data_IF_436571611860
#
_entry.id   IF_436571611860
#
_cell.length_a   1.000
_cell.length_b   1.000
_cell.length_c   1.000
_cell.angle_alpha   90.00
_cell.angle_beta   90.00
_cell.angle_gamma   90.00
#
_symmetry.space_group_name_H-M   'P 1'
#
loop_
_entity.id
_entity.type
_entity.pdbx_description
1 polymer ?
#
# COMPACT_ATOMS: atom_id res chain seq x y z
N UNK A 1 -13.31 -37.16 -38.06
CA UNK A 1 -12.56 -35.89 -37.88
C UNK A 1 -12.66 -35.81 -36.49
N UNK A 2 -11.45 -35.77 -35.79
CA UNK A 2 -11.62 -36.75 -34.66
C UNK A 2 -11.02 -36.64 -33.21
N UNK A 3 -9.74 -35.74 -33.73
CA UNK A 3 -8.69 -36.06 -32.55
C UNK A 3 -7.41 -34.66 -32.95
N UNK A 4 -7.09 -34.76 -33.55
CA UNK A 4 -5.96 -34.01 -34.12
C UNK A 4 -6.01 -32.19 -34.46
N UNK A 5 -7.68 -32.17 -34.94
CA UNK A 5 -8.40 -31.02 -35.30
C UNK A 5 -8.90 -30.20 -34.00
N UNK A 6 -9.25 -31.07 -33.02
CA UNK A 6 -9.71 -30.22 -31.89
C UNK A 6 -8.41 -30.12 -30.57
N UNK A 7 -7.42 -30.80 -30.45
CA UNK A 7 -5.81 -30.90 -29.97
C UNK A 7 -5.81 -29.33 -31.19
N UNK A 8 -5.78 -28.93 -32.24
CA UNK A 8 -4.79 -27.97 -32.79
C UNK A 8 -6.06 -26.88 -33.02
N UNK A 9 -7.16 -27.28 -32.57
CA UNK A 9 -8.04 -25.57 -32.22
C UNK A 9 -7.64 -25.36 -30.71
N UNK A 10 -7.99 -26.19 -29.49
CA UNK A 10 -7.24 -26.24 -28.57
C UNK A 10 -5.65 -25.02 -28.05
N UNK A 11 -4.97 -25.73 -29.05
CA UNK A 11 -3.55 -24.86 -29.16
C UNK A 11 -3.54 -23.48 -29.84
N UNK A 12 -4.47 -23.24 -30.68
CA UNK A 12 -4.54 -22.12 -31.46
C UNK A 12 -5.51 -20.87 -30.30
N UNK A 13 -6.52 -21.47 -29.87
CA UNK A 13 -7.61 -21.01 -28.23
C UNK A 13 -6.31 -20.42 -27.44
N UNK A 14 -5.28 -21.19 -26.43
CA UNK A 14 -4.32 -21.46 -25.85
C UNK A 14 -2.99 -20.39 -26.30
N UNK A 15 -3.17 -19.92 -27.46
CA UNK A 15 -2.11 -18.69 -28.28
C UNK A 15 -3.07 -17.51 -28.74
N UNK A 16 -4.02 -17.25 -28.74
CA UNK A 16 -4.86 -15.85 -28.42
C UNK A 16 -4.33 -15.47 -26.95
N UNK A 17 -4.94 -16.30 -26.18
CA UNK A 17 -5.27 -15.33 -24.91
C UNK A 17 -4.25 -14.86 -24.31
N UNK A 18 -2.38 -15.68 -24.80
CA UNK A 18 -0.87 -15.64 -24.58
C UNK A 18 -0.81 -13.97 -25.16
N UNK A 19 -1.58 -13.34 -26.51
CA UNK A 19 -1.34 -12.10 -27.19
C UNK A 19 -1.89 -11.07 -26.41
N UNK A 20 -2.93 -11.53 -25.53
CA UNK A 20 -3.44 -10.52 -24.44
C UNK A 20 -2.49 -10.22 -23.73
N UNK A 21 -1.51 -9.74 -24.31
CA UNK A 21 -0.09 -9.00 -23.36
C UNK A 21 -0.53 -8.22 -22.27
N UNK A 22 -0.08 -8.10 -21.32
CA UNK A 22 -0.63 -7.14 -19.93
C UNK A 22 -0.28 -5.91 -20.78
N UNK A 23 -1.47 -5.09 -20.54
CA UNK A 23 -1.31 -3.80 -20.83
C UNK A 23 -0.08 -3.11 -19.75
N UNK A 24 1.08 -2.81 -20.12
CA UNK A 24 1.89 -2.45 -19.23
C UNK A 24 2.24 -0.56 -19.24
N UNK A 25 1.82 0.29 -18.29
CA UNK A 25 1.56 1.70 -18.84
C UNK A 25 3.25 1.93 -17.42
N UNK A 26 4.00 3.03 -18.52
CA UNK A 26 5.50 3.17 -18.45
C UNK A 26 5.31 4.07 -16.91
N UNK A 27 4.39 5.69 -17.31
CA UNK A 27 4.37 6.27 -16.23
C UNK A 27 2.92 6.30 -15.87
N UNK A 28 2.53 6.08 -14.31
CA UNK A 28 1.07 6.52 -13.94
C UNK A 28 0.97 7.85 -12.71
N UNK A 29 0.89 8.73 -13.22
CA UNK A 29 0.19 9.91 -12.21
C UNK A 29 -0.95 9.41 -11.18
N UNK A 30 -1.28 9.94 -10.09
CA UNK A 30 -2.32 10.41 -9.34
C UNK A 30 -3.34 11.16 -10.38
N UNK A 31 -3.30 11.86 -10.46
CA UNK A 31 -3.97 12.68 -11.33
C UNK A 31 -4.94 11.76 -12.63
N UNK A 32 -4.05 11.30 -13.01
CA UNK A 32 -4.69 9.94 -14.14
C UNK A 32 -5.27 8.65 -13.33
N UNK A 33 -5.20 8.74 -11.75
CA UNK A 33 -5.94 7.59 -11.08
C UNK A 33 -7.47 8.38 -11.40
N UNK A 34 -7.58 9.76 -11.17
CA UNK A 34 -8.56 9.94 -10.48
C UNK A 34 -9.61 10.83 -11.56
N UNK A 35 -8.68 10.80 -13.20
CA UNK A 35 -9.89 10.76 -14.31
C UNK A 35 -10.19 10.02 -14.97
N UNK A 36 -12.08 10.45 -14.89
CA UNK A 36 -12.50 9.74 -15.31
C UNK A 36 -12.58 9.05 -17.11
N UNK A 37 -12.30 9.71 -17.64
CA UNK A 37 -11.52 9.49 -19.13
C UNK A 37 -10.19 8.44 -19.81
N UNK A 38 -9.57 8.89 -18.67
CA UNK A 38 -8.10 7.52 -18.24
C UNK A 38 -8.76 6.60 -17.69
N UNK A 39 -9.13 6.52 -16.33
CA UNK A 39 -9.58 5.12 -15.55
C UNK A 39 -10.29 4.72 -16.38
N UNK A 40 -11.10 4.60 -16.64
CA UNK A 40 -12.41 3.57 -17.54
C UNK A 40 -11.42 3.19 -18.83
N UNK A 41 -10.68 3.21 -19.16
CA UNK A 41 -9.98 2.90 -20.23
C UNK A 41 -8.90 1.53 -19.76
N UNK A 42 -8.30 1.90 -18.67
CA UNK A 42 -7.50 0.72 -17.96
C UNK A 42 -8.03 -0.45 -17.17
N UNK A 43 -7.65 -1.85 -17.45
CA UNK A 43 -8.17 -2.46 -16.50
C UNK A 43 -7.17 -3.02 -15.12
N UNK A 44 -8.05 -3.84 -14.20
CA UNK A 44 -7.63 -3.94 -13.36
C UNK A 44 -6.45 -5.01 -13.29
N UNK A 45 -5.42 -4.73 -12.47
CA UNK A 45 -4.24 -5.67 -12.41
C UNK A 45 -3.07 -5.32 -13.66
N UNK A 46 -3.57 -3.99 -14.48
CA UNK A 46 -2.28 -3.24 -15.65
C UNK A 46 -1.11 -2.84 -14.12
N UNK A 47 0.02 -3.64 -15.27
CA UNK A 47 1.17 -3.06 -14.75
C UNK A 47 1.69 -1.69 -14.98
N UNK A 48 2.58 -1.40 -14.33
CA UNK A 48 2.91 0.14 -13.72
C UNK A 48 4.52 -0.35 -13.41
N UNK A 49 5.39 0.85 -14.08
CA UNK A 49 6.73 1.08 -14.16
C UNK A 49 7.68 1.94 -13.43
N UNK A 50 6.68 3.53 -13.39
CA UNK A 50 6.48 4.37 -12.44
C UNK A 50 5.48 4.67 -12.18
N UNK A 51 5.28 5.33 -10.84
CA UNK A 51 4.19 5.78 -10.08
C UNK A 51 4.35 7.10 -9.34
N UNK A 52 3.85 8.25 -10.18
CA UNK A 52 4.51 9.59 -9.59
C UNK A 52 2.85 9.91 -8.61
N UNK A 53 3.21 10.19 -7.13
CA UNK A 53 2.31 10.39 -6.05
C UNK A 53 1.67 11.38 -6.66
N UNK A 54 0.50 11.80 -5.37
CA UNK A 54 -0.07 13.06 -5.28
C UNK A 54 0.79 14.50 -5.23
N UNK A 55 2.15 13.92 -3.76
CA UNK A 55 2.83 14.69 -4.15
C UNK A 55 4.02 14.99 -4.65
N UNK A 56 3.63 14.61 -5.79
CA UNK A 56 4.76 14.84 -6.80
C UNK A 56 6.27 13.68 -6.48
N UNK A 57 6.25 12.87 -6.13
CA UNK A 57 7.39 11.52 -5.48
C UNK A 57 7.24 10.53 -6.90
N UNK A 58 8.09 10.11 -7.26
CA UNK A 58 8.44 9.38 -8.11
C UNK A 58 8.60 7.82 -7.29
N UNK A 59 7.77 6.73 -7.45
CA UNK A 59 8.25 5.57 -7.09
C UNK A 59 8.25 4.60 -8.41
N UNK A 60 9.17 3.81 -8.37
CA UNK A 60 9.85 3.00 -9.21
C UNK A 60 9.97 1.36 -9.13
N UNK A 61 9.45 0.20 -10.01
CA UNK A 61 10.02 -1.23 -9.58
C UNK A 61 11.30 -0.73 -9.60
N UNK A 62 12.08 -1.34 -8.43
CA UNK A 62 13.69 -1.55 -8.34
C UNK A 62 13.89 -0.39 -7.10
N UNK A 63 13.37 0.05 -6.84
CA UNK A 63 13.41 1.57 -5.37
C UNK A 63 13.29 0.73 -4.49
N UNK A 64 14.02 0.96 -3.92
CA UNK A 64 14.29 0.72 -2.41
C UNK A 64 13.43 1.39 -1.24
N UNK A 65 12.43 1.30 -0.49
CA UNK A 65 11.61 2.05 0.19
C UNK A 65 11.94 1.56 1.95
N UNK A 66 11.47 2.35 2.85
CA UNK A 66 11.47 1.85 4.03
C UNK A 66 10.06 1.42 4.96
N UNK A 67 9.71 0.37 5.52
CA UNK A 67 8.49 0.24 6.19
C UNK A 67 8.91 1.18 7.54
N UNK A 68 7.58 2.27 8.00
CA UNK A 68 7.77 2.85 8.69
C UNK A 68 6.51 2.41 10.00
N UNK A 69 6.18 2.80 10.63
CA UNK A 69 5.25 2.30 11.87
C UNK A 69 3.84 2.18 11.90
N UNK A 70 3.45 0.76 12.00
CA UNK A 70 1.74 0.85 11.92
C UNK A 70 1.15 1.75 12.36
N UNK A 71 -0.19 1.47 11.61
CA UNK A 71 -1.36 2.67 11.92
C UNK A 71 -2.50 2.24 12.93
N UNK A 72 -2.37 0.59 12.41
CA UNK A 72 -3.57 -0.22 13.06
C UNK A 72 -3.22 -1.06 14.35
N UNK A 73 -4.09 -1.42 15.07
CA UNK A 73 -4.43 -2.63 15.92
C UNK A 73 -5.20 -3.14 15.93
N UNK A 74 -4.79 -4.50 15.95
CA UNK A 74 -5.96 -5.86 16.03
C UNK A 74 -6.02 -6.13 17.24
N UNK A 75 -7.27 -6.69 17.46
CA UNK A 75 -7.78 -7.52 18.51
C UNK A 75 -8.40 -8.78 18.54
N UNK A 76 -7.42 -9.64 19.28
CA UNK A 76 -8.15 -11.23 19.64
C UNK A 76 -8.62 -12.09 20.49
N UNK A 77 -9.91 -11.95 20.43
CA UNK A 77 -10.42 -12.36 22.14
C UNK A 77 -10.69 -13.72 22.24
N UNK A 78 -10.52 -14.49 23.25
CA UNK A 78 -10.72 -15.78 23.33
C UNK A 78 -11.80 -15.89 24.15
N UNK A 79 -12.68 -16.54 24.04
CA UNK A 79 -13.92 -16.56 25.05
C UNK A 79 -13.92 -17.96 25.47
N UNK A 80 -14.27 -18.47 26.42
CA UNK A 80 -14.07 -19.32 27.13
C UNK A 80 -15.07 -19.46 28.19
N UNK A 81 -16.81 -20.18 27.45
CA UNK A 81 -17.26 -20.51 28.20
C UNK A 81 -17.66 -21.91 29.07
N UNK A 82 -17.86 -22.51 29.96
CA UNK A 82 -18.23 -23.02 30.98
C UNK A 82 -19.74 -22.99 31.33
N UNK A 83 -20.45 -24.09 31.00
CA UNK A 83 -22.11 -24.44 31.67
C UNK A 83 -22.29 -25.38 32.71
N UNK A 84 -22.38 -24.96 33.72
CA UNK A 84 -22.53 -26.24 34.94
C UNK A 84 -24.16 -26.70 34.91
N UNK A 85 -23.98 -27.84 34.81
CA UNK A 85 -25.38 -28.76 35.13
C UNK A 85 -26.12 -29.10 33.94
N UNK A 86 -27.43 -30.44 33.83
CA UNK A 86 -28.12 -30.52 32.29
C UNK A 86 -29.42 -29.50 32.22
N UNK A 87 -29.80 -28.47 33.08
CA UNK A 87 -30.55 -27.45 32.85
C UNK A 87 -29.82 -25.71 32.94
N UNK A 88 -29.73 -25.57 32.01
CA UNK A 88 -28.85 -24.50 31.52
C UNK A 88 -29.52 -23.64 32.41
N UNK A 89 -28.79 -22.83 33.53
CA UNK A 89 -29.20 -21.63 33.97
C UNK A 89 -27.61 -21.27 34.56
N UNK A 90 -27.19 -20.54 34.09
CA UNK A 90 -26.12 -19.87 34.08
C UNK A 90 -24.57 -20.43 33.73
N UNK A 91 -24.37 -19.12 32.64
CA UNK A 91 -22.99 -19.69 32.03
C UNK A 91 -21.63 -18.44 32.46
N UNK A 92 -20.91 -18.73 32.82
CA UNK A 92 -19.88 -17.75 33.30
C UNK A 92 -19.10 -18.63 32.24
N UNK A 93 -18.84 -16.95 31.53
CA UNK A 93 -17.35 -16.69 30.28
C UNK A 93 -16.50 -15.83 30.51
N UNK A 94 -15.21 -16.53 30.25
CA UNK A 94 -14.39 -15.91 30.67
C UNK A 94 -13.81 -15.19 29.52
N UNK A 95 -13.24 -13.91 29.40
CA UNK A 95 -12.53 -13.82 28.08
C UNK A 95 -11.27 -13.03 27.82
N UNK A 96 -10.44 -13.43 27.14
CA UNK A 96 -8.87 -12.82 27.42
C UNK A 96 -8.86 -12.38 25.96
N UNK A 97 -8.39 -10.85 25.88
CA UNK A 97 -8.11 -10.27 24.90
C UNK A 97 -6.70 -9.98 24.58
N UNK A 98 -6.10 -10.01 23.41
CA UNK A 98 -4.86 -9.22 23.20
C UNK A 98 -4.73 -8.66 22.16
N UNK A 99 -3.92 -7.64 22.16
CA UNK A 99 -3.91 -6.58 20.94
C UNK A 99 -2.31 -6.84 20.16
N UNK A 100 -2.25 -6.30 19.04
CA UNK A 100 -0.90 -6.40 18.09
C UNK A 100 -1.30 -4.99 17.13
N UNK A 101 -0.39 -4.82 17.20
CA UNK A 101 0.14 -3.34 16.44
C UNK A 101 0.14 -3.96 15.14
N UNK A 102 -0.56 -3.65 14.20
CA UNK A 102 -0.48 -3.67 12.74
C UNK A 102 -0.44 -2.99 11.52
N UNK A 103 0.23 -3.33 10.41
CA UNK A 103 -0.05 -1.86 9.47
C UNK A 103 -1.49 -2.09 9.16
N UNK A 104 -2.23 -0.46 8.49
CA UNK A 104 -3.65 -0.67 7.89
C UNK A 104 -3.87 -0.67 6.51
N UNK A 105 -1.78 -0.89 6.08
CA UNK A 105 -2.07 -0.62 4.27
C UNK A 105 -1.59 -2.10 3.63
N UNK A 106 -0.18 -2.29 5.03
CA UNK A 106 0.00 -3.27 3.89
C UNK A 106 0.01 -4.60 5.12
N UNK A 107 0.02 -5.30 4.12
CA UNK A 107 -1.06 -7.05 4.05
C UNK A 107 0.18 -7.90 3.65
N UNK A 108 0.52 -9.02 4.50
CA UNK A 108 1.22 -10.08 4.33
C UNK A 108 0.89 -11.04 3.23
N UNK A 109 1.81 -11.20 2.39
CA UNK A 109 1.46 -11.59 1.37
C UNK A 109 1.06 -11.05 -0.19
N UNK A 110 0.48 -11.78 -1.82
CA UNK A 110 -0.19 -10.64 -2.79
C UNK A 110 -1.99 -10.71 -2.43
N UNK A 111 -2.10 -9.67 -3.02
CA UNK A 111 -3.56 -9.64 -2.71
C UNK A 111 -4.30 -10.51 -3.38
N UNK A 112 -4.10 -10.95 -4.33
CA UNK A 112 -4.73 -12.36 -4.42
C UNK A 112 -3.69 -13.31 -4.77
N UNK A 113 -3.09 -13.60 -3.79
CA UNK A 113 -2.14 -15.14 -3.48
C UNK A 113 -3.38 -15.62 -2.64
N UNK A 114 -2.85 -17.18 -2.31
CA UNK A 114 -2.89 -18.24 -1.91
C UNK A 114 -3.76 -18.04 -0.91
N UNK A 115 -2.69 -17.18 0.35
CA UNK A 115 -2.97 -17.14 1.50
C UNK A 115 -4.40 -16.01 1.42
N UNK A 116 -4.33 -14.86 0.72
CA UNK A 116 -5.56 -13.98 0.89
C UNK A 116 -6.78 -14.46 0.45
N UNK A 117 -6.89 -15.29 -0.49
CA UNK A 117 -7.54 -16.20 -1.16
C UNK A 117 -8.59 -17.21 0.12
N UNK A 118 -7.69 -17.70 0.96
CA UNK A 118 -8.07 -18.62 1.81
C UNK A 118 -8.68 -17.89 3.10
N UNK A 119 -7.78 -17.02 3.66
CA UNK A 119 -8.47 -16.33 4.53
C UNK A 119 -10.06 -15.79 4.12
N UNK A 120 -9.74 -15.15 3.16
CA UNK A 120 -11.51 -15.04 2.96
C UNK A 120 -12.84 -16.19 2.28
N UNK A 121 -12.20 -16.65 2.07
CA UNK A 121 -12.58 -18.03 2.52
C UNK A 121 -13.58 -18.74 3.54
N UNK A 122 -12.26 -18.74 4.40
CA UNK A 122 -12.64 -19.04 5.64
C UNK A 122 -13.55 -17.80 6.65
N UNK A 123 -13.45 -16.99 5.87
CA UNK A 123 -14.50 -15.58 6.78
C UNK A 123 -13.51 -14.89 7.73
N UNK A 124 -12.01 -15.00 7.54
CA UNK A 124 -10.90 -14.59 8.53
C UNK A 124 -10.59 -12.93 7.33
N UNK A 125 -10.02 -11.87 8.44
CA UNK A 125 -9.68 -11.00 7.74
C UNK A 125 -8.82 -11.15 7.50
N UNK A 126 -8.12 -10.26 6.37
CA UNK A 126 -6.94 -10.34 6.03
C UNK A 126 -5.67 -10.06 6.89
N UNK A 127 -4.47 -10.67 6.60
CA UNK A 127 -3.43 -11.22 7.36
C UNK A 127 -2.97 -10.15 7.34
N UNK A 128 -2.62 -8.76 7.84
CA UNK A 128 -1.96 -7.37 8.30
C UNK A 128 -0.52 -7.84 8.39
N UNK A 129 0.57 -6.84 8.12
CA UNK A 129 2.01 -6.83 8.44
C UNK A 129 1.83 -6.41 10.11
N UNK A 130 2.61 -7.11 10.57
CA UNK A 130 2.68 -6.31 12.24
C UNK A 130 4.11 -5.56 12.46
N UNK A 131 4.18 -4.90 13.62
CA UNK A 131 5.25 -3.70 14.26
C UNK A 131 6.47 -4.60 14.02
N UNK A 132 6.84 -6.09 14.29
CA UNK A 132 8.13 -6.39 13.93
C UNK A 132 8.55 -6.10 12.55
N UNK A 133 7.63 -5.99 11.42
CA UNK A 133 8.76 -5.10 10.62
C UNK A 133 8.70 -3.92 10.18
N UNK A 134 8.75 -3.12 11.01
CA UNK A 134 8.94 -1.71 11.09
C UNK A 134 10.68 -1.41 11.47
N UNK A 135 11.19 -0.48 10.13
CA UNK A 135 12.06 0.08 9.71
C UNK A 135 12.85 -0.59 8.71
N UNK A 136 12.09 -1.88 8.34
CA UNK A 136 12.42 -2.52 7.40
C UNK A 136 13.01 -2.13 6.24
N UNK A 137 14.00 -2.24 5.46
CA UNK A 137 14.28 -1.93 4.29
C UNK A 137 13.46 -2.72 3.21
N UNK A 138 12.98 -2.32 1.67
CA UNK A 138 12.51 -3.07 0.91
C UNK A 138 12.40 -2.90 -0.50
N UNK A 139 12.26 -3.56 -1.03
CA UNK A 139 12.55 -3.18 -2.57
C UNK A 139 11.49 -3.43 -3.23
N UNK A 140 10.57 -2.01 -4.47
CA UNK A 140 9.55 -2.68 -5.18
C UNK A 140 8.94 -3.20 -6.04
N UNK A 141 9.25 -4.41 -5.76
CA UNK A 141 8.82 -5.20 -7.29
C UNK A 141 7.88 -5.44 -7.98
N UNK A 142 6.65 -5.19 -7.42
CA UNK A 142 5.58 -4.88 -8.75
C UNK A 142 4.87 -3.32 -8.08
N UNK A 143 4.42 -3.30 -9.36
CA UNK A 143 3.61 -1.64 -9.27
C UNK A 143 1.98 -2.02 -9.86
N UNK A 144 1.13 -1.83 -9.81
CA UNK A 144 -0.48 -2.55 -10.49
C UNK A 144 -1.51 -1.78 -9.71
N UNK A 145 -2.51 -1.32 -10.49
CA UNK A 145 -3.37 -0.62 -10.25
C UNK A 145 -4.54 -1.28 -10.49
N UNK A 146 -5.87 -1.09 -9.78
CA UNK A 146 -6.89 -1.65 -9.53
C UNK A 146 -8.07 -0.95 -9.56
N UNK A 147 -9.54 -0.77 -9.78
CA UNK A 147 -10.41 0.14 -9.57
C UNK A 147 -11.12 -0.22 -8.19
N UNK A 148 -11.66 0.55 -7.63
CA UNK A 148 -12.44 0.25 -6.08
C UNK A 148 -13.61 -0.60 -6.41
N UNK A 149 -13.49 -1.24 -7.05
CA UNK A 149 -15.50 -2.20 -6.98
C UNK A 149 -15.65 -2.40 -8.23
N UNK A 150 -15.86 -1.00 -8.72
CA UNK A 150 -16.25 -1.18 -10.39
C UNK A 150 -15.58 -0.35 -11.34
N UNK A 151 -15.53 -0.52 -12.16
CA UNK A 151 -14.77 0.10 -13.43
C UNK A 151 -15.17 1.44 -13.52
N UNK A 152 -15.87 1.97 -13.13
CA UNK A 152 -16.60 3.31 -13.32
C UNK A 152 -15.81 4.25 -12.20
N UNK A 153 -14.78 3.49 -11.02
CA UNK A 153 -14.49 3.89 -9.86
C UNK A 153 -13.32 4.50 -10.43
N UNK A 154 -12.56 5.41 -9.16
CA UNK A 154 -11.41 6.00 -9.58
C UNK A 154 -10.59 4.66 -9.27
N UNK A 155 -8.93 4.90 -10.06
CA UNK A 155 -8.19 3.34 -9.45
C UNK A 155 -7.52 3.73 -8.15
N UNK A 156 -6.84 2.91 -7.73
CA UNK A 156 -5.87 3.09 -6.93
C UNK A 156 -4.65 2.07 -7.01
N UNK A 157 -3.56 2.53 -6.05
CA UNK A 157 -2.28 1.79 -6.78
C UNK A 157 -2.13 0.99 -5.93
N UNK A 158 -1.43 -0.35 -6.06
CA UNK A 158 -0.82 -1.63 -5.04
C UNK A 158 0.48 -0.99 -5.22
N UNK A 159 1.36 -1.37 -4.39
CA UNK A 159 2.84 -1.52 -4.40
C UNK A 159 3.27 -3.34 -3.96
N UNK A 160 3.72 -4.29 -4.34
CA UNK A 160 4.33 -5.68 -4.16
C UNK A 160 5.76 -5.23 -3.65
N UNK A 161 6.06 -5.42 -2.70
CA UNK A 161 7.11 -5.53 -1.96
C UNK A 161 7.62 -6.78 -1.48
N UNK A 162 9.20 -6.71 -1.77
CA UNK A 162 10.17 -7.74 -2.01
C UNK A 162 11.11 -7.32 -0.95
N UNK A 163 11.84 -8.45 -0.29
CA UNK A 163 12.93 -8.37 0.68
C UNK A 163 14.72 -7.79 -0.20
N UNK A 164 15.25 -6.87 0.55
CA UNK A 164 16.49 -6.39 -0.22
C UNK A 164 17.14 -8.15 -1.30
N UNK A 165 17.36 -9.11 -0.38
CA UNK A 165 18.28 -10.35 -0.63
C UNK A 165 17.01 -11.27 -1.27
N UNK A 166 15.75 -10.85 -1.32
CA UNK A 166 14.48 -12.06 -2.08
C UNK A 166 14.38 -12.80 -1.45
N UNK A 167 14.78 -13.24 0.15
CA UNK A 167 14.48 -13.69 0.89
C UNK A 167 12.90 -13.74 1.81
N UNK A 168 11.96 -14.31 2.53
CA UNK A 168 10.48 -14.02 2.50
C UNK A 168 10.64 -13.35 4.03
N UNK A 169 9.40 -12.62 3.88
CA UNK A 169 8.92 -12.26 5.30
C UNK A 169 8.12 -12.75 6.39
N UNK A 170 8.56 -13.87 6.71
CA UNK A 170 7.95 -15.01 7.35
C UNK A 170 7.60 -15.90 6.74
N UNK A 171 6.27 -16.64 6.48
CA UNK A 171 6.13 -17.64 5.06
C UNK A 171 5.63 -16.73 4.34
N UNK A 172 5.67 -15.36 4.37
CA UNK A 172 4.97 -15.04 2.91
C UNK A 172 6.64 -14.38 2.09
N UNK A 173 6.25 -14.58 0.89
CA UNK A 173 7.22 -14.17 0.05
C UNK A 173 7.51 -12.77 -0.26
N UNK A 174 6.54 -11.85 -0.75
CA UNK A 174 5.88 -10.48 -0.40
C UNK A 174 5.65 -10.10 0.41
N UNK A 175 5.13 -8.49 0.44
CA UNK A 175 3.84 -7.68 1.19
C UNK A 175 3.48 -7.09 0.31
N UNK A 176 2.23 -6.78 0.38
CA UNK A 176 1.68 -5.59 -0.39
C UNK A 176 1.11 -4.29 0.10
N UNK A 177 1.66 -3.34 -0.35
CA UNK A 177 0.90 -1.96 -0.06
C UNK A 177 -0.57 -1.75 -0.78
N UNK A 178 -1.47 -1.68 -0.35
CA UNK A 178 -2.98 -2.00 -0.70
C UNK A 178 -3.64 -0.70 -1.32
N UNK A 179 -3.09 0.18 -0.52
CA UNK A 179 -3.49 1.93 -1.52
C UNK A 179 -2.23 2.64 -0.88
N UNK A 180 -1.44 2.81 -1.57
CA UNK A 180 0.01 3.28 -1.98
C UNK A 180 0.25 4.74 -1.15
N UNK A 181 -1.00 5.97 -1.73
CA UNK A 181 -1.21 6.79 -1.51
C UNK A 181 -1.16 6.99 0.36
N UNK A 182 -2.42 6.33 0.37
CA UNK A 182 -2.59 6.11 1.87
C UNK A 182 -1.36 5.60 3.04
N UNK A 183 -0.90 4.89 2.17
CA UNK A 183 0.73 3.95 3.22
C UNK A 183 1.75 4.84 2.84
N UNK A 184 1.76 5.94 2.09
CA UNK A 184 3.03 6.90 2.19
C UNK A 184 1.95 8.02 2.70
N UNK A 185 1.06 8.92 3.45
CA UNK A 185 0.42 9.86 3.91
C UNK A 185 -0.02 9.55 5.41
N UNK A 186 0.03 8.00 5.79
CA UNK A 186 0.53 7.57 6.90
C UNK A 186 1.80 7.64 7.25
N UNK A 187 2.68 7.38 6.84
CA UNK A 187 4.09 7.28 6.93
C UNK A 187 4.20 5.82 7.56
N UNK A 188 2.95 4.55 6.77
CA UNK A 188 3.92 3.26 6.53
C UNK A 188 4.48 3.04 5.54
N UNK A 189 4.60 3.42 4.63
CA UNK A 189 5.91 3.76 3.73
C UNK A 189 6.63 4.92 3.60
N UNK A 190 7.70 4.52 3.37
CA UNK A 190 8.64 6.05 3.82
C UNK A 190 9.59 5.77 2.28
N UNK A 191 9.61 6.74 1.79
CA UNK A 191 10.27 7.31 0.59
C UNK A 191 11.72 7.59 0.84
N UNK A 192 12.49 6.86 0.26
CA UNK A 192 14.11 7.57 0.95
C UNK A 192 14.08 9.13 0.11
N UNK A 193 13.95 9.33 -0.78
CA UNK A 193 14.11 10.65 -1.54
C UNK A 193 13.24 11.52 -1.16
N UNK A 194 11.77 11.38 -0.68
CA UNK A 194 10.93 11.86 -0.39
C UNK A 194 11.33 13.52 -0.87
N UNK A 195 10.48 14.34 -1.67
CA UNK A 195 10.19 15.74 -1.75
C UNK A 195 9.22 15.91 -0.62
N UNK A 196 10.18 17.22 -0.16
CA UNK A 196 8.30 17.64 1.39
C UNK A 196 7.51 18.23 0.70
N UNK A 197 6.40 17.85 1.56
CA UNK A 197 5.06 18.36 1.06
C UNK A 197 5.14 19.68 1.21
N UNK A 198 3.51 20.36 1.01
CA UNK A 198 3.58 21.40 1.20
C UNK A 198 2.92 21.76 2.84
N UNK A 199 2.75 21.42 3.60
CA UNK A 199 2.31 21.28 5.16
C UNK A 199 3.37 21.35 5.73
N UNK A 200 4.60 20.04 5.26
CA UNK A 200 5.87 20.52 6.11
C UNK A 200 6.85 21.65 5.63
N UNK A 201 6.41 22.05 4.40
CA UNK A 201 7.13 23.10 4.14
C UNK A 201 6.66 24.25 4.99
N UNK A 202 5.34 24.42 5.00
CA UNK A 202 4.73 25.50 6.19
C UNK A 202 5.02 25.69 7.71
N UNK A 203 4.98 24.40 7.89
CA UNK A 203 5.56 23.70 9.41
C UNK A 203 6.98 24.40 9.64
N UNK A 204 7.80 23.94 9.07
CA UNK A 204 9.18 24.52 8.97
C UNK A 204 9.30 26.03 9.05
N UNK A 205 8.50 26.30 7.77
CA UNK A 205 8.82 28.20 8.01
C UNK A 205 7.88 28.42 9.04
N UNK A 206 6.56 28.20 9.72
CA UNK A 206 6.32 28.43 11.07
C UNK A 206 7.44 27.92 12.34
N UNK A 207 7.93 27.08 12.56
CA UNK A 207 8.86 26.85 13.58
C UNK A 207 9.83 27.64 13.15
N UNK A 208 10.82 28.35 12.15
CA UNK A 208 11.85 28.90 11.26
C UNK A 208 11.40 30.37 11.99
N UNK A 209 9.93 30.71 12.10
CA UNK A 209 9.35 32.04 12.18
C UNK A 209 9.68 32.44 13.87
N UNK A 210 9.18 31.28 14.29
CA UNK A 210 9.15 31.10 16.05
C UNK A 210 10.88 31.15 16.35
N UNK A 211 11.49 30.61 15.65
CA UNK A 211 12.87 30.45 15.85
C UNK A 211 13.54 32.14 16.14
N UNK A 212 13.07 32.53 15.30
CA UNK A 212 13.66 34.19 14.48
C UNK A 212 13.15 34.92 16.13
N UNK A 213 11.55 35.02 15.89
CA UNK A 213 11.18 35.71 17.14
C UNK A 213 11.57 35.41 18.72
N UNK A 214 12.54 34.25 19.15
CA UNK A 214 13.02 34.07 20.02
C UNK A 214 15.23 34.03 20.18
N UNK A 215 15.02 35.11 18.88
CA UNK A 215 16.51 35.50 18.50
C UNK A 215 17.48 33.88 18.54
N UNK A 216 16.93 32.92 18.25
CA UNK A 216 17.75 31.54 17.73
C UNK A 216 17.81 31.52 16.21
N UNK A 217 17.35 32.10 15.71
CA UNK A 217 17.84 32.12 13.97
C UNK A 217 17.58 33.82 13.47
N UNK A 218 19.32 33.57 12.80
CA UNK A 218 18.93 35.19 11.93
C UNK A 218 17.63 35.67 11.01
N UNK A 219 17.99 36.86 10.57
CA UNK A 219 16.44 37.18 9.80
C UNK A 219 17.26 37.00 8.57
N UNK A 220 18.10 36.59 7.94
CA UNK A 220 19.04 36.14 6.65
C UNK A 220 19.18 34.94 6.56
N UNK A 221 18.81 34.15 7.84
CA UNK A 221 18.79 32.60 7.75
C UNK A 221 17.09 32.39 7.19
N UNK A 222 16.24 33.24 7.77
CA UNK A 222 15.00 32.82 7.88
C UNK A 222 14.12 33.19 6.48
N UNK A 223 15.35 34.71 6.31
CA UNK A 223 15.26 34.43 4.31
C UNK A 223 15.15 33.81 3.51
N UNK A 224 16.47 33.47 3.67
CA UNK A 224 17.06 32.07 2.30
C UNK A 224 15.74 30.80 2.85
N UNK A 225 15.95 30.31 3.56
CA UNK A 225 14.39 29.31 3.83
C UNK A 225 13.43 29.49 3.17
N UNK A 226 13.03 30.86 3.81
CA UNK A 226 11.78 31.14 2.60
C UNK A 226 11.74 31.51 1.45
N UNK A 227 13.24 31.70 0.76
CA UNK A 227 13.26 31.61 -0.66
C UNK A 227 13.09 30.04 -1.37
N UNK A 228 13.94 29.34 -0.43
CA UNK A 228 14.55 28.03 -0.67
C UNK A 228 12.51 26.79 -0.88
N UNK A 229 11.50 26.96 0.34
CA UNK A 229 10.23 27.13 0.58
C UNK A 229 9.64 27.18 -0.18
N UNK A 230 9.82 28.37 -0.75
CA UNK A 230 8.46 29.25 -1.86
C UNK A 230 8.22 28.21 -2.54
N UNK A 231 8.82 27.96 -4.04
CA UNK A 231 8.55 26.87 -4.79
C UNK A 231 7.59 25.75 -4.56
N UNK A 232 7.63 25.17 -3.20
CA UNK A 232 6.97 24.21 -2.66
C UNK A 232 5.64 24.92 -1.84
N UNK A 233 5.58 26.10 -1.70
CA UNK A 233 4.29 26.19 -1.09
C UNK A 233 3.15 27.08 -1.93
N UNK A 234 4.09 27.72 -3.38
CA UNK A 234 3.33 28.10 -4.25
C UNK A 234 2.86 27.48 -5.52
N UNK A 235 3.65 26.27 -6.00
CA UNK A 235 3.04 24.97 -6.20
C UNK A 235 1.52 24.16 -5.86
N UNK A 236 0.51 24.84 -6.79
CA UNK A 236 -0.67 24.10 -6.47
C UNK A 236 -0.76 22.65 -6.81
#
# INVERSE_FOLDING_TARGET
>A
MTMKKTITFLTILISIITIQAQEQINSLTYDNTQDINFFNSVKNGTQIKEYITNNKNSVKVGDTLILGAPTSQEMNTRTYSGSYGNRARGGIAQSRSTSKKTYEFIQLGRPAGFGSIMSAMNGDAQNMADNSLKNTKVIVNEIKTYHRGSKNKPLYVVMILGEINGRAFGINKFLSVMDTELGIESGEILLKNRKMTRDEAIAKLKEAKELLEIDMMSKEEFEELKKELAPIVNNQ
#
